data_IF_020445657880
#
_entry.id   IF_020445657880
#
_cell.length_a   1.000
_cell.length_b   1.000
_cell.length_c   1.000
_cell.angle_alpha   90.00
_cell.angle_beta   90.00
_cell.angle_gamma   90.00
#
_symmetry.space_group_name_H-M   'P 1'
#
loop_
_entity.id
_entity.type
_entity.pdbx_description
1 polymer ?
#
# COMPACT_ATOMS: atom_id res chain seq x y z
N UNK A 1 7.04 -21.07 1.68
CA UNK A 1 8.35 -20.58 1.20
C UNK A 1 9.12 -19.76 1.83
N UNK A 2 10.62 -19.84 1.46
CA UNK A 2 11.48 -18.92 2.18
C UNK A 2 11.95 -17.97 2.12
N UNK A 3 10.81 -17.34 0.91
CA UNK A 3 10.92 -15.79 1.18
C UNK A 3 9.67 -15.40 1.76
N UNK A 4 8.81 -15.52 1.93
CA UNK A 4 7.71 -15.22 2.85
C UNK A 4 8.18 -14.79 4.22
N UNK A 5 8.46 -16.09 5.04
CA UNK A 5 9.39 -16.07 6.19
C UNK A 5 10.46 -14.95 6.12
N UNK A 6 11.21 -15.14 5.68
CA UNK A 6 12.53 -13.83 5.30
C UNK A 6 11.70 -13.02 5.12
N UNK A 7 10.79 -12.44 4.24
CA UNK A 7 10.09 -10.95 4.31
C UNK A 7 9.71 -10.77 5.68
N UNK A 8 8.66 -11.12 6.22
CA UNK A 8 8.08 -11.02 7.24
C UNK A 8 9.26 -10.58 8.63
N UNK A 9 9.98 -11.72 8.74
CA UNK A 9 11.86 -11.32 9.72
C UNK A 9 12.14 -9.71 8.74
N UNK A 10 12.55 -9.82 7.81
CA UNK A 10 13.22 -8.67 7.59
C UNK A 10 12.13 -6.85 7.51
N UNK A 11 11.04 -7.18 7.36
CA UNK A 11 9.95 -6.27 7.32
C UNK A 11 9.78 -5.60 8.93
N UNK A 12 10.00 -6.92 9.76
CA UNK A 12 9.82 -6.27 11.45
C UNK A 12 11.03 -6.19 11.65
N UNK A 13 12.43 -6.31 11.50
CA UNK A 13 13.18 -6.41 11.73
C UNK A 13 13.58 -4.46 11.34
N UNK A 14 13.22 -4.24 10.22
CA UNK A 14 13.45 -2.58 9.96
C UNK A 14 12.25 -1.58 10.21
N UNK A 15 11.06 -2.06 10.45
CA UNK A 15 10.62 -0.79 10.55
C UNK A 15 9.88 -1.16 12.51
N UNK A 16 10.41 -2.10 13.20
CA UNK A 16 9.76 -2.57 14.32
C UNK A 16 8.81 -3.51 14.60
N UNK A 17 8.73 -3.60 15.45
CA UNK A 17 7.13 -4.21 15.87
C UNK A 17 7.36 -5.75 15.99
N UNK A 18 6.02 -6.63 16.06
CA UNK A 18 5.66 -7.70 16.45
C UNK A 18 5.00 -8.53 15.20
N UNK A 19 5.05 -9.82 15.20
CA UNK A 19 3.68 -10.76 14.45
C UNK A 19 3.00 -10.99 14.92
N UNK A 20 1.85 -11.64 14.39
CA UNK A 20 1.01 -12.79 14.79
C UNK A 20 1.25 -14.08 14.57
N UNK A 21 0.54 -14.84 14.89
CA UNK A 21 0.88 -16.48 14.55
C UNK A 21 0.69 -16.93 13.47
N UNK A 22 1.67 -17.33 12.75
CA UNK A 22 0.98 -17.68 11.49
C UNK A 22 -0.07 -18.45 11.02
N UNK A 23 -0.98 -18.36 10.58
CA UNK A 23 -2.35 -20.06 10.01
C UNK A 23 -2.21 -19.60 8.64
N UNK A 24 -3.28 -20.96 8.19
CA UNK A 24 -3.05 -21.23 6.97
C UNK A 24 -4.87 -20.63 6.84
N UNK A 25 -5.35 -20.54 5.86
CA UNK A 25 -6.90 -19.47 5.13
C UNK A 25 -6.64 -20.11 3.66
N UNK A 26 -8.07 -20.11 3.32
CA UNK A 26 -9.08 -20.47 2.26
C UNK A 26 -9.27 -18.80 1.98
N UNK A 27 -8.39 -18.03 0.87
CA UNK A 27 -9.04 -16.86 0.15
C UNK A 27 -10.11 -17.21 -0.49
N UNK A 28 -11.41 -16.59 0.00
CA UNK A 28 -12.17 -15.97 -0.56
C UNK A 28 -12.10 -14.69 -1.64
N UNK A 29 -11.95 -14.69 -3.23
CA UNK A 29 -13.39 -15.69 -3.76
C UNK A 29 -12.55 -17.08 -4.75
N UNK A 30 -10.85 -16.73 -4.42
CA UNK A 30 -9.94 -17.67 -4.65
C UNK A 30 -9.91 -19.18 -4.04
N UNK A 31 -10.28 -20.29 -4.62
CA UNK A 31 -10.21 -21.47 -3.95
C UNK A 31 -8.52 -22.11 -3.33
N UNK A 32 -7.74 -20.60 -3.65
CA UNK A 32 -6.19 -20.94 -2.82
C UNK A 32 -5.71 -21.24 -1.32
N UNK A 33 -5.38 -21.88 -0.93
CA UNK A 33 -4.65 -22.42 0.25
C UNK A 33 -3.66 -21.08 0.63
N UNK A 34 -3.38 -20.50 1.30
CA UNK A 34 -2.17 -19.75 1.44
C UNK A 34 -1.89 -19.36 3.22
N UNK A 35 -0.89 -19.31 3.51
CA UNK A 35 -0.12 -19.37 4.36
C UNK A 35 -0.43 -17.78 4.72
N UNK A 36 -0.89 -16.91 5.98
CA UNK A 36 -1.10 -15.21 6.39
C UNK A 36 -0.31 -15.54 8.05
N UNK A 37 0.35 -14.03 7.66
CA UNK A 37 0.68 -13.48 8.77
C UNK A 37 0.20 -12.19 8.68
N UNK A 38 0.20 -11.42 10.01
CA UNK A 38 0.22 -10.11 9.80
C UNK A 38 1.50 -9.64 10.58
N UNK A 39 2.38 -8.52 10.29
CA UNK A 39 3.32 -7.78 10.87
C UNK A 39 3.05 -6.60 11.43
N UNK A 40 2.94 -6.48 12.73
CA UNK A 40 2.75 -5.22 13.03
C UNK A 40 3.80 -4.46 13.36
N UNK A 41 3.82 -3.22 12.76
CA UNK A 41 5.06 -2.16 13.42
C UNK A 41 4.15 -0.87 13.60
N UNK A 42 4.94 -0.14 13.96
CA UNK A 42 4.51 1.43 14.55
C UNK A 42 4.45 2.30 13.17
N UNK A 43 4.90 1.69 12.16
CA UNK A 43 4.70 2.55 10.45
C UNK A 43 3.74 2.17 10.32
N UNK A 44 2.95 1.15 10.17
CA UNK A 44 1.74 0.25 9.54
C UNK A 44 1.78 -0.97 9.81
N UNK A 45 0.68 -1.88 9.47
CA UNK A 45 0.26 -3.39 9.99
C UNK A 45 0.24 -3.73 8.48
N UNK A 46 0.95 -5.35 8.13
CA UNK A 46 0.82 -5.76 6.66
C UNK A 46 0.01 -7.06 7.05
N UNK A 47 -1.06 -7.71 6.23
CA UNK A 47 -1.20 -9.00 6.16
C UNK A 47 -0.52 -9.74 4.73
N UNK A 48 0.76 -10.20 5.24
CA UNK A 48 1.24 -11.05 4.40
C UNK A 48 0.84 -12.32 4.09
N UNK A 49 0.44 -12.34 2.55
CA UNK A 49 -0.23 -13.85 2.36
C UNK A 49 0.99 -14.47 1.41
N UNK A 50 1.42 -15.91 1.56
CA UNK A 50 2.09 -16.47 0.97
C UNK A 50 1.15 -18.24 0.26
N UNK A 51 0.80 -17.50 -0.80
CA UNK A 51 -0.10 -18.67 -2.07
C UNK A 51 1.12 -19.70 -2.70
N UNK A 52 0.39 -20.28 -2.28
CA UNK A 52 0.85 -22.15 -2.52
C UNK A 52 0.52 -22.10 -4.74
N UNK A 53 -0.64 -21.35 -4.93
CA UNK A 53 -0.73 -21.42 -6.41
C UNK A 53 -1.03 -20.06 -7.03
N UNK A 54 -0.91 -19.94 -7.95
CA UNK A 54 -0.66 -18.38 -8.76
C UNK A 54 -2.37 -18.05 -8.56
N UNK A 55 -2.68 -16.82 -8.20
CA UNK A 55 -4.07 -16.14 -8.21
C UNK A 55 -4.20 -15.01 -9.57
N UNK A 56 -5.56 -15.97 -10.18
CA UNK A 56 -5.55 -14.76 -10.97
C UNK A 56 -5.73 -13.11 -10.82
N UNK A 57 -5.74 -12.83 -12.52
CA UNK A 57 -5.18 -11.09 -12.43
C UNK A 57 -7.12 -10.59 -11.65
N UNK A 58 -7.51 -9.35 -11.11
CA UNK A 58 -5.74 -8.50 -10.65
C UNK A 58 -5.87 -8.82 -9.19
N UNK A 59 -5.84 -9.85 -8.56
CA UNK A 59 -5.60 -10.37 -7.36
C UNK A 59 -3.85 -10.76 -7.41
N UNK A 60 -3.55 -11.09 -5.98
CA UNK A 60 -1.91 -11.25 -6.07
C UNK A 60 -1.11 -10.42 -6.13
N UNK A 61 -0.90 -9.38 -6.32
CA UNK A 61 -0.72 -7.89 -5.77
C UNK A 61 -0.94 -7.23 -4.24
N UNK A 62 0.12 -6.76 -4.45
CA UNK A 62 -0.28 -5.52 -3.06
C UNK A 62 -1.60 -4.37 -3.46
N UNK A 63 -2.31 -4.55 -2.53
CA UNK A 63 -3.54 -3.65 -2.46
C UNK A 63 -3.47 -2.65 -0.95
N UNK A 64 -4.16 -1.85 -0.78
CA UNK A 64 -4.47 -1.11 0.90
C UNK A 64 -5.84 -1.37 1.06
N UNK A 65 -6.07 -1.94 2.18
CA UNK A 65 -7.17 -2.03 2.77
C UNK A 65 -7.72 -1.08 3.84
N UNK A 66 -8.80 -1.06 3.78
CA UNK A 66 -9.63 0.38 4.69
C UNK A 66 -10.59 -0.18 5.15
N UNK A 67 -10.56 0.01 6.67
CA UNK A 67 -11.56 -0.10 7.61
C UNK A 67 -12.27 1.02 7.67
N UNK A 68 -13.72 0.31 7.06
CA UNK A 68 -15.12 0.50 7.05
C UNK A 68 -16.00 0.49 7.87
N UNK A 69 -17.07 1.20 8.26
CA UNK A 69 -18.33 0.61 9.84
C UNK A 69 -19.05 -0.10 9.30
N UNK A 70 -19.28 -0.10 7.89
CA UNK A 70 -20.66 -0.46 6.67
C UNK A 70 -19.95 -1.24 5.62
N UNK A 71 -19.38 -2.43 5.55
CA UNK A 71 -19.06 -2.56 3.83
C UNK A 71 -19.83 -2.55 2.92
N UNK A 72 -20.96 -2.95 2.72
CA UNK A 72 -22.35 -2.73 2.43
C UNK A 72 -22.41 -1.39 1.38
N UNK A 73 -22.59 -0.27 2.70
CA UNK A 73 -23.13 1.22 2.38
C UNK A 73 -21.61 2.00 1.70
N UNK A 74 -20.67 1.37 2.34
CA UNK A 74 -19.16 1.83 1.45
C UNK A 74 -18.77 1.59 -0.06
N UNK A 75 -19.28 0.20 -0.54
CA UNK A 75 -19.45 -0.27 -1.80
C UNK A 75 -20.05 0.30 -2.57
N UNK A 76 -21.45 0.44 -2.09
CA UNK A 76 -22.46 1.15 -2.90
C UNK A 76 -22.22 2.73 -2.92
N UNK A 77 -21.34 3.44 -1.66
CA UNK A 77 -21.13 4.77 -2.03
C UNK A 77 -19.64 5.13 -3.46
N UNK A 78 -18.60 3.62 -2.47
CA UNK A 78 -17.96 3.83 -3.70
C UNK A 78 -18.43 3.95 -5.78
N UNK A 79 -19.48 3.16 -5.45
CA UNK A 79 -19.74 2.76 -7.11
C UNK A 79 -20.67 3.68 -7.54
N UNK A 80 -21.23 4.96 -6.64
CA UNK A 80 -21.66 6.07 -6.90
C UNK A 80 -20.99 7.02 -6.99
N UNK A 81 -19.21 6.78 -6.53
CA UNK A 81 -18.40 7.83 -7.44
C UNK A 81 -17.60 6.97 -8.22
N UNK A 82 -17.74 6.25 -9.07
CA UNK A 82 -17.22 5.71 -9.98
C UNK A 82 -16.23 4.54 -10.03
N UNK A 83 -15.94 4.23 -8.89
CA UNK A 83 -15.03 2.94 -8.95
C UNK A 83 -16.04 1.28 -9.25
N UNK A 84 -15.70 0.51 -9.84
CA UNK A 84 -16.34 -0.52 -9.96
C UNK A 84 -16.09 -1.51 -9.26
N UNK A 85 -17.01 -2.57 -9.10
CA UNK A 85 -16.81 -3.35 -8.10
C UNK A 85 -16.48 -4.57 -8.51
N UNK A 86 -15.59 -5.54 -7.83
CA UNK A 86 -14.54 -6.51 -8.81
C UNK A 86 -14.74 -7.69 -7.31
N UNK A 87 -15.30 -7.28 -6.56
CA UNK A 87 -15.54 -8.37 -5.36
C UNK A 87 -16.69 -7.87 -4.39
N UNK A 88 -17.92 -8.28 -4.78
CA UNK A 88 -19.11 -8.35 -4.02
C UNK A 88 -19.66 -8.30 -2.38
N UNK A 89 -19.56 -7.65 -1.58
CA UNK A 89 -19.64 -7.72 -0.28
C UNK A 89 -19.69 -8.99 0.26
N UNK A 90 -18.89 -9.71 0.72
CA UNK A 90 -18.66 -11.36 1.29
C UNK A 90 -18.34 -11.36 3.00
N UNK A 91 -19.00 -12.40 3.60
CA UNK A 91 -18.34 -12.55 4.75
C UNK A 91 -17.37 -13.94 4.88
N UNK A 92 -15.53 -13.21 5.98
CA UNK A 92 -15.19 -14.33 6.08
C UNK A 92 -15.33 -14.57 7.32
N UNK A 93 -14.48 -15.17 8.17
CA UNK A 93 -14.57 -15.73 9.21
C UNK A 93 -14.08 -14.80 10.80
N UNK A 94 -13.37 -13.55 10.16
CA UNK A 94 -13.68 -12.84 11.18
C UNK A 94 -13.84 -11.05 10.66
N UNK A 95 -14.62 -11.11 9.33
CA UNK A 95 -15.30 -9.92 8.70
C UNK A 95 -15.78 -10.05 7.81
N UNK A 96 -16.31 -8.66 7.14
CA UNK A 96 -16.77 -8.63 6.15
C UNK A 96 -15.76 -7.82 5.12
N UNK A 97 -16.29 -8.44 3.85
CA UNK A 97 -15.07 -7.72 2.54
C UNK A 97 -15.48 -7.52 1.59
N UNK A 98 -15.02 -6.48 0.68
CA UNK A 98 -15.15 -5.91 -0.69
C UNK A 98 -13.87 -5.94 -1.67
N UNK A 99 -14.12 -5.78 -2.92
CA UNK A 99 -12.95 -5.37 -3.53
C UNK A 99 -13.34 -4.32 -4.81
N UNK A 100 -13.17 -3.06 -4.29
CA UNK A 100 -13.35 -1.92 -5.52
C UNK A 100 -12.05 -1.70 -6.37
N UNK A 101 -11.90 -0.97 -7.35
CA UNK A 101 -11.41 -0.79 -8.66
C UNK A 101 -11.71 0.75 -8.79
N UNK A 102 -10.81 1.43 -8.57
CA UNK A 102 -11.00 2.88 -8.71
C UNK A 102 -10.44 3.02 -10.78
N UNK A 103 -11.25 4.00 -11.44
CA UNK A 103 -10.29 4.61 -12.66
C UNK A 103 -8.71 4.34 -12.71
N UNK A 104 -8.07 3.92 -13.85
CA UNK A 104 -6.80 3.60 -13.68
C UNK A 104 -6.56 2.43 -13.26
N UNK A 105 -7.04 1.34 -12.95
CA UNK A 105 -6.74 0.08 -12.39
C UNK A 105 -6.64 -0.19 -10.73
N UNK A 106 -6.62 1.28 -9.64
CA UNK A 106 -6.27 0.57 -8.90
C UNK A 106 -7.14 0.14 -8.10
N UNK A 107 -6.88 -0.80 -7.73
CA UNK A 107 -7.48 -1.89 -6.49
C UNK A 107 -7.93 -1.41 -5.02
N UNK A 108 -8.56 -1.76 -4.29
CA UNK A 108 -8.79 -0.96 -2.74
C UNK A 108 -9.66 -2.27 -1.81
N UNK A 109 -9.22 -2.65 -1.06
CA UNK A 109 -10.25 -3.62 -0.04
C UNK A 109 -10.82 -2.46 0.94
N UNK A 110 -11.93 -3.10 0.94
CA UNK A 110 -12.99 -2.04 1.92
C UNK A 110 -13.63 -3.57 2.83
N UNK A 111 -13.35 -3.47 4.24
CA UNK A 111 -13.11 -4.58 5.43
C UNK A 111 -13.57 -3.66 6.77
N UNK A 112 -14.78 -4.65 7.43
CA UNK A 112 -14.72 -4.79 8.68
C UNK A 112 -14.78 -5.64 9.44
N UNK A 113 -13.98 -5.78 10.67
CA UNK A 113 -13.86 -7.02 11.82
C UNK A 113 -14.97 -7.16 12.56
N UNK A 114 -15.75 -8.39 12.52
CA UNK A 114 -17.27 -8.77 13.07
C UNK A 114 -16.40 -9.07 14.66
N UNK A 115 -15.01 -9.58 14.86
CA UNK A 115 -14.59 -9.55 15.77
C UNK A 115 -13.16 -8.70 15.79
N UNK A 116 -13.36 -7.78 17.28
CA UNK A 116 -12.69 -6.78 17.61
C UNK A 116 -10.89 -7.26 17.31
N UNK A 117 -10.18 -6.90 16.98
CA UNK A 117 -8.71 -7.37 16.41
C UNK A 117 -7.81 -7.12 17.89
N UNK A 118 -6.74 -8.15 17.44
CA UNK A 118 -6.22 -8.55 19.04
C UNK A 118 -5.07 -8.12 18.92
N UNK A 119 -4.96 -6.57 18.56
CA UNK A 119 -3.57 -5.28 18.25
C UNK A 119 -3.99 -4.55 18.76
N UNK A 120 -2.98 -3.24 19.03
CA UNK A 120 -3.07 -2.15 19.10
C UNK A 120 -3.34 -1.51 17.99
N UNK A 121 -4.00 0.07 17.61
CA UNK A 121 -4.73 0.65 16.77
C UNK A 121 -3.08 0.90 15.83
N UNK A 122 -3.43 1.49 15.15
CA UNK A 122 -1.57 2.20 14.36
C UNK A 122 -1.52 3.63 14.82
N UNK A 123 -0.21 3.98 15.05
CA UNK A 123 0.29 5.40 15.44
C UNK A 123 0.78 6.11 14.15
N UNK A 124 0.78 5.29 12.91
CA UNK A 124 0.43 5.92 11.97
C UNK A 124 -0.08 5.58 10.60
N UNK A 125 -0.64 6.19 9.56
CA UNK A 125 -1.66 5.80 8.62
C UNK A 125 -0.43 4.96 7.36
N UNK A 126 -0.08 4.05 6.89
CA UNK A 126 0.50 3.93 6.14
C UNK A 126 -0.03 4.82 4.65
N UNK A 127 1.00 5.26 3.76
CA UNK A 127 0.47 6.02 2.52
C UNK A 127 0.26 4.74 1.59
N UNK A 128 -0.72 4.55 0.66
CA UNK A 128 -0.91 4.57 -0.51
C UNK A 128 -0.24 4.62 -1.43
N UNK A 129 0.51 4.28 -2.59
CA UNK A 129 1.08 4.82 -3.59
C UNK A 129 0.82 3.73 -4.79
N UNK A 130 -0.34 4.89 -5.66
CA UNK A 130 -0.54 3.94 -7.11
C UNK A 130 0.53 4.83 -8.30
N UNK A 131 0.17 3.77 -9.03
CA UNK A 131 0.76 4.29 -10.48
C UNK A 131 -0.56 4.94 -11.20
N UNK A 132 -0.80 5.61 -11.74
CA UNK A 132 -2.05 5.97 -12.90
C UNK A 132 -1.97 6.98 -13.93
N UNK A 133 -1.87 6.38 -15.21
CA UNK A 133 -1.73 7.01 -16.33
C UNK A 133 -2.48 8.33 -16.83
N UNK A 134 -1.77 8.98 -17.10
CA UNK A 134 -2.08 10.60 -17.69
C UNK A 134 -3.85 10.95 -17.84
N UNK A 135 -3.81 9.68 -18.67
CA UNK A 135 -5.68 9.60 -19.16
C UNK A 135 -6.67 9.53 -17.77
N UNK A 136 -6.15 8.96 -16.89
CA UNK A 136 -7.09 8.06 -16.00
C UNK A 136 -7.03 9.23 -14.75
N UNK A 137 -5.60 10.32 -14.58
CA UNK A 137 -5.25 10.54 -12.96
C UNK A 137 -6.68 11.67 -12.85
N UNK A 138 -7.38 12.19 -13.40
CA UNK A 138 -8.20 13.01 -13.64
C UNK A 138 -9.05 12.90 -12.75
N UNK A 139 -10.00 11.13 -13.50
CA UNK A 139 -11.07 10.37 -13.04
C UNK A 139 -10.97 9.99 -11.80
N UNK A 140 -9.55 9.68 -11.26
CA UNK A 140 -9.02 8.59 -10.50
C UNK A 140 -9.49 9.68 -9.13
N UNK A 141 -8.84 10.78 -9.05
CA UNK A 141 -8.54 11.76 -7.79
C UNK A 141 -9.80 12.15 -7.62
N UNK A 142 -10.65 12.46 -8.71
CA UNK A 142 -11.83 13.43 -8.40
C UNK A 142 -12.99 12.55 -7.92
N UNK A 143 -13.10 11.20 -8.41
CA UNK A 143 -13.76 9.88 -7.98
C UNK A 143 -13.56 9.42 -6.17
N UNK A 144 -12.19 9.29 -6.20
CA UNK A 144 -11.62 9.26 -4.72
C UNK A 144 -12.17 10.11 -3.71
N UNK A 145 -11.66 11.07 -4.39
CA UNK A 145 -12.25 12.57 -2.86
C UNK A 145 -13.65 13.04 -3.08
N UNK A 146 -14.42 12.33 -3.64
CA UNK A 146 -15.85 12.60 -3.85
C UNK A 146 -16.05 11.38 -2.76
N UNK A 147 -15.07 10.13 -2.89
CA UNK A 147 -15.93 8.78 -2.04
C UNK A 147 -15.37 9.31 -0.91
N UNK A 148 -13.99 9.80 -0.46
CA UNK A 148 -13.27 9.59 0.37
C UNK A 148 -13.27 11.11 1.52
N UNK A 149 -14.36 11.75 0.97
CA UNK A 149 -13.98 13.17 1.47
C UNK A 149 -12.92 13.91 2.04
N UNK A 150 -12.25 13.38 1.06
CA UNK A 150 -10.62 13.91 1.73
C UNK A 150 -10.28 15.12 0.28
N UNK A 151 -8.89 15.70 0.39
CA UNK A 151 -8.40 16.42 -0.11
C UNK A 151 -7.04 16.52 -0.68
N UNK A 152 -7.04 16.92 -1.86
CA UNK A 152 -5.07 17.33 -2.41
C UNK A 152 -4.70 18.18 -2.09
N UNK A 153 -3.52 17.96 -1.29
CA UNK A 153 -2.87 18.81 -0.69
C UNK A 153 -1.34 18.80 -1.14
N UNK A 154 -0.92 18.10 -2.12
CA UNK A 154 -0.26 18.52 -2.81
C UNK A 154 -0.59 18.41 -4.46
N UNK A 155 -0.29 19.03 -5.39
CA UNK A 155 -0.03 18.62 -6.90
C UNK A 155 1.10 18.66 -8.01
N UNK A 156 2.08 18.23 -7.55
CA UNK A 156 3.89 18.46 -7.83
C UNK A 156 4.19 18.26 -9.28
N UNK A 157 3.82 19.16 -10.13
CA UNK A 157 4.30 19.14 -11.72
C UNK A 157 5.79 18.40 -12.31
N UNK A 158 6.72 18.78 -10.82
CA UNK A 158 7.86 18.17 -11.48
C UNK A 158 8.93 17.39 -10.22
N UNK A 159 7.91 16.11 -9.57
CA UNK A 159 7.99 15.65 -8.76
C UNK A 159 9.98 14.61 -9.27
N UNK A 160 10.68 14.74 -8.46
CA UNK A 160 11.82 13.89 -8.65
C UNK A 160 11.77 12.51 -9.49
N UNK A 161 12.07 12.17 -10.68
CA UNK A 161 11.87 10.82 -11.09
C UNK A 161 12.67 9.58 -10.55
N UNK A 162 13.22 9.96 -10.03
CA UNK A 162 14.03 8.70 -8.87
C UNK A 162 13.43 8.27 -8.24
N UNK A 163 12.30 8.26 -7.52
CA UNK A 163 11.53 7.71 -6.69
C UNK A 163 10.38 6.67 -7.99
N UNK A 164 10.50 6.80 -9.05
CA UNK A 164 9.70 5.99 -10.07
C UNK A 164 10.89 5.65 -10.88
N UNK A 165 12.20 5.15 -10.65
CA UNK A 165 13.21 4.55 -11.16
C UNK A 165 13.87 5.45 -12.36
N UNK A 166 13.33 6.84 -12.73
CA UNK A 166 13.90 7.40 -13.53
C UNK A 166 14.47 8.78 -13.46
N UNK A 167 16.05 8.48 -12.98
CA UNK A 167 16.78 9.74 -12.00
C UNK A 167 16.87 11.11 -12.87
N UNK A 168 16.87 11.07 -14.05
CA UNK A 168 16.55 11.95 -14.82
C UNK A 168 15.33 12.99 -15.42
N UNK A 169 14.24 12.64 -14.87
CA UNK A 169 13.22 12.90 -15.23
C UNK A 169 12.40 13.06 -14.27
N UNK A 170 11.27 14.06 -14.35
CA UNK A 170 10.25 15.06 -13.37
C UNK A 170 8.69 13.90 -13.97
N UNK A 171 8.30 14.05 -12.72
CA UNK A 171 7.14 13.21 -13.36
C UNK A 171 5.50 14.03 -12.14
N UNK A 172 4.27 14.07 -12.84
CA UNK A 172 2.96 14.51 -11.78
C UNK A 172 3.18 13.66 -10.81
N UNK A 173 2.89 14.24 -9.60
CA UNK A 173 2.53 13.34 -8.29
C UNK A 173 1.35 14.18 -7.40
N UNK A 174 0.40 13.66 -7.35
CA UNK A 174 -0.61 13.98 -6.21
C UNK A 174 -0.56 13.20 -5.01
N UNK A 175 -1.08 14.43 -4.23
CA UNK A 175 -1.17 13.56 -2.52
C UNK A 175 -2.53 13.86 -2.00
N UNK A 176 -3.20 13.15 -1.90
CA UNK A 176 -4.69 13.16 -1.29
C UNK A 176 -4.42 12.29 0.29
N UNK A 177 -5.16 13.39 0.96
CA UNK A 177 -5.49 13.25 2.28
C UNK A 177 -6.82 12.90 2.98
N UNK A 178 -7.01 12.12 3.52
CA UNK A 178 -8.71 11.45 3.87
C UNK A 178 -8.96 11.18 5.01
N UNK A 179 -10.20 10.48 5.54
CA UNK A 179 -10.76 10.04 7.05
C UNK A 179 -9.79 8.23 6.95
N UNK A 180 -9.46 7.69 6.05
CA UNK A 180 -9.26 6.58 4.94
C UNK A 180 -7.48 6.85 4.99
N UNK A 181 -6.83 7.64 5.46
CA UNK A 181 -5.33 8.02 5.13
C UNK A 181 -4.89 8.73 4.26
N UNK A 182 -3.87 8.15 3.61
CA UNK A 182 -3.06 9.13 2.61
C UNK A 182 -2.36 8.08 1.39
N UNK A 183 -2.67 8.99 0.55
CA UNK A 183 -2.88 8.11 -1.09
C UNK A 183 -1.58 9.15 -1.79
N UNK A 184 -0.97 8.86 -2.58
CA UNK A 184 0.10 9.51 -3.27
C UNK A 184 -0.30 8.29 -4.71
N UNK A 185 -0.14 9.79 -5.75
CA UNK A 185 -0.54 9.17 -6.82
C UNK A 185 0.21 9.59 -7.78
N UNK A 186 0.91 8.42 -8.47
CA UNK A 186 2.16 8.89 -9.47
C UNK A 186 1.71 8.21 -11.00
N UNK A 187 1.93 10.01 -11.62
CA UNK A 187 1.23 10.14 -12.76
C UNK A 187 2.29 9.87 -14.21
N UNK A 188 2.51 8.52 -14.69
CA UNK A 188 3.22 7.56 -15.41
C UNK A 188 2.53 7.16 -17.04
N UNK A 189 3.18 7.22 -17.73
CA UNK A 189 3.07 6.49 -18.90
C UNK A 189 2.85 4.96 -19.05
N UNK A 190 3.41 4.92 -17.74
CA UNK A 190 3.54 2.87 -17.99
C UNK A 190 5.36 2.54 -17.92
N UNK A 191 5.58 3.53 -18.45
CA UNK A 191 7.06 3.01 -19.28
C UNK A 191 8.01 2.90 -17.77
N UNK A 192 8.01 2.37 -17.12
CA UNK A 192 9.03 2.41 -15.61
C UNK A 192 9.56 1.44 -15.99
N UNK A 193 11.15 1.14 -15.46
CA UNK A 193 11.81 0.37 -14.93
C UNK A 193 11.18 -0.74 -13.98
N UNK A 194 11.93 -1.60 -14.02
CA UNK A 194 11.67 -2.81 -13.36
C UNK A 194 12.54 -2.89 -11.66
N UNK A 195 11.80 -2.73 -10.64
CA UNK A 195 10.71 -2.92 -10.09
C UNK A 195 9.63 -2.03 -9.95
N UNK A 196 10.01 -1.39 -10.57
CA UNK A 196 8.74 0.04 -10.17
C UNK A 196 7.58 -0.03 -10.91
N UNK A 197 6.44 0.79 -11.20
CA UNK A 197 5.21 0.42 -11.74
C UNK A 197 4.26 -0.27 -11.47
N UNK A 198 4.39 -0.65 -9.79
CA UNK A 198 3.08 -1.62 -8.83
C UNK A 198 2.88 -0.88 -8.20
N UNK A 199 1.54 -0.74 -7.51
CA UNK A 199 1.25 -0.20 -5.77
C UNK A 199 1.65 -0.40 -5.10
N UNK A 200 2.62 0.42 -3.83
CA UNK A 200 3.81 0.06 -3.33
C UNK A 200 3.24 1.06 -2.27
N UNK A 201 3.86 0.81 -0.65
CA UNK A 201 3.06 1.57 0.42
C UNK A 201 4.01 2.46 1.12
N UNK A 202 3.77 3.74 1.40
CA UNK A 202 5.09 4.26 2.46
C UNK A 202 4.67 4.58 3.47
N UNK A 203 5.99 4.06 4.11
CA UNK A 203 5.90 3.89 5.95
C UNK A 203 6.56 5.11 6.25
N UNK A 204 6.13 5.59 7.06
CA UNK A 204 6.60 7.19 8.07
C UNK A 204 7.17 6.37 8.82
N UNK A 205 8.47 6.86 9.11
CA UNK A 205 9.45 6.51 10.25
C UNK A 205 10.04 8.01 10.45
N UNK A 206 10.33 7.87 12.32
CA UNK A 206 11.00 8.65 13.01
C UNK A 206 12.92 8.78 12.75
N UNK A 207 13.55 8.30 11.88
CA UNK A 207 14.57 8.32 11.75
C UNK A 207 15.08 7.60 10.59
N UNK A 208 15.15 8.17 9.24
CA UNK A 208 15.33 7.24 7.98
C UNK A 208 16.37 6.45 7.77
N UNK A 209 17.11 7.58 8.41
CA UNK A 209 19.41 6.85 8.24
C UNK A 209 19.25 5.47 9.16
N UNK A 210 18.69 5.69 10.43
CA UNK A 210 18.45 4.94 11.26
C UNK A 210 18.25 3.45 10.62
N UNK A 211 16.74 3.86 10.27
CA UNK A 211 15.72 2.39 9.54
C UNK A 211 16.19 1.75 8.44
N UNK A 212 17.10 2.60 7.52
CA UNK A 212 17.95 2.42 6.71
C UNK A 212 19.04 0.82 6.88
N UNK A 213 19.87 1.61 8.07
CA UNK A 213 20.88 0.68 8.71
C UNK A 213 20.28 -0.82 9.08
N UNK A 214 19.21 -0.50 9.87
CA UNK A 214 18.17 -1.94 10.24
C UNK A 214 18.02 -2.79 9.20
N UNK A 215 17.38 -1.52 8.06
CA UNK A 215 17.02 -2.71 6.45
C UNK A 215 17.96 -3.43 6.07
N UNK A 216 19.11 -2.68 6.11
CA UNK A 216 20.32 -3.50 4.93
C UNK A 216 21.46 -4.25 6.17
N UNK A 217 20.90 -4.33 7.38
CA UNK A 217 21.34 -5.31 8.25
C UNK A 217 20.43 -6.80 8.25
N UNK A 218 18.92 -6.35 7.93
CA UNK A 218 17.68 -7.57 7.69
C UNK A 218 17.89 -7.99 6.24
N UNK A 219 18.73 -7.67 5.19
CA UNK A 219 18.75 -8.06 4.00
C UNK A 219 17.47 -7.23 3.05
N UNK A 220 17.49 -6.09 3.72
CA UNK A 220 16.71 -5.40 2.64
C UNK A 220 17.53 -4.56 1.38
N UNK A 221 17.33 -4.49 0.44
CA UNK A 221 18.55 -3.53 -1.01
C UNK A 221 17.92 -2.40 -0.90
N UNK A 222 18.69 -1.29 -0.84
CA UNK A 222 18.03 0.21 -1.08
C UNK A 222 18.14 0.08 -2.50
N UNK A 223 17.18 0.31 -3.16
CA UNK A 223 16.78 0.93 -4.75
C UNK A 223 17.13 2.29 -4.80
N UNK A 224 16.67 3.05 -3.97
CA UNK A 224 17.00 4.41 -4.15
C UNK A 224 16.90 5.11 -3.04
N UNK A 225 18.36 5.31 -2.96
CA UNK A 225 19.61 6.44 -1.50
C UNK A 225 18.30 7.24 -1.16
N UNK A 226 18.53 7.72 -0.04
CA UNK A 226 17.55 8.65 0.64
C UNK A 226 17.84 9.88 -0.49
N UNK A 227 17.06 10.74 -0.44
CA UNK A 227 16.21 11.58 -1.23
C UNK A 227 15.23 12.65 -0.50
N UNK A 228 15.31 14.04 -1.04
CA UNK A 228 14.59 14.67 -0.40
C UNK A 228 13.41 15.39 -1.22
N UNK A 229 12.06 15.43 -0.84
CA UNK A 229 11.19 16.05 -1.59
C UNK A 229 9.71 15.89 -1.17
N UNK A 230 9.41 17.55 -1.12
CA UNK A 230 8.32 17.79 -0.26
C UNK A 230 7.92 17.67 0.97
N UNK A 231 9.30 18.59 1.89
CA UNK A 231 9.70 18.36 2.88
C UNK A 231 9.63 16.61 3.86
N UNK A 232 10.07 15.86 3.10
CA UNK A 232 9.87 14.65 3.31
C UNK A 232 11.69 14.10 3.12
N UNK A 233 12.39 13.97 3.76
CA UNK A 233 13.68 13.16 3.06
C UNK A 233 12.80 11.38 3.26
N UNK A 234 13.25 10.23 1.74
CA UNK A 234 12.78 9.32 1.42
C UNK A 234 13.23 8.64 1.20
N UNK A 235 13.69 6.87 0.66
CA UNK A 235 14.46 5.93 0.31
C UNK A 235 13.26 5.02 -0.59
N UNK A 236 13.89 4.50 -1.58
CA UNK A 236 12.91 3.16 -2.07
C UNK A 236 13.38 1.86 -2.03
N UNK A 237 13.15 1.08 -1.19
CA UNK A 237 13.65 -0.31 -1.11
C UNK A 237 12.86 -0.95 -1.02
N UNK A 238 13.74 -2.74 -1.63
CA UNK A 238 13.24 -3.86 -1.65
C UNK A 238 13.31 -4.87 -0.64
N UNK A 239 12.61 -5.18 -0.07
CA UNK A 239 12.05 -6.62 0.80
C UNK A 239 12.90 -7.85 0.33
N UNK A 240 13.35 -8.75 0.70
CA UNK A 240 13.42 -10.25 0.21
C UNK A 240 11.93 -10.68 -0.05
N UNK A 241 11.79 -11.49 -1.28
CA UNK A 241 10.55 -11.85 -2.22
C UNK A 241 10.30 -10.50 -3.44
N UNK A 242 10.75 -9.66 -3.12
CA UNK A 242 10.77 -9.08 -4.20
C UNK A 242 9.82 -7.12 -3.77
N UNK A 243 9.60 -7.55 -2.50
CA UNK A 243 8.32 -6.11 -1.93
C UNK A 243 9.22 -4.93 -2.13
N UNK A 244 8.33 -4.19 -2.86
CA UNK A 244 9.33 -2.40 -3.24
C UNK A 244 8.29 -1.45 -2.31
N UNK A 245 9.23 -0.70 -1.49
CA UNK A 245 8.48 0.17 -0.47
C UNK A 245 9.06 1.81 -0.31
N UNK A 246 8.08 2.78 -0.38
CA UNK A 246 8.69 3.84 0.02
C UNK A 246 8.99 3.82 1.70
N UNK A 247 10.09 4.48 2.07
CA UNK A 247 10.54 4.47 3.71
C UNK A 247 10.38 6.05 3.87
N UNK A 248 9.76 7.09 4.75
CA UNK A 248 9.88 8.35 4.95
C UNK A 248 10.38 9.30 6.29
N UNK A 249 10.93 9.76 6.41
CA UNK A 249 10.63 10.95 7.45
C UNK A 249 10.45 12.33 7.17
N UNK A 250 9.97 13.05 7.52
CA UNK A 250 9.69 14.56 7.83
C UNK A 250 10.39 15.14 8.35
N UNK A 251 11.06 16.15 7.57
CA UNK A 251 12.05 16.80 7.21
C UNK A 251 11.56 18.21 8.49
N UNK A 252 12.44 18.56 9.89
CA UNK A 252 11.95 19.79 10.30
C UNK A 252 11.84 20.81 9.39
N UNK A 253 10.99 21.34 10.31
CA UNK A 253 11.46 23.28 9.50
C UNK A 253 12.65 23.68 10.16
#
# INVERSE_FOLDING_TARGET
PEDFDRFVASFVATLGGTTSKQGVFTVTPTPSSTMSQLALTPAGTISVFGFKTPVPYPFGHERTGYLVTDVDRAVKAAHAAGADVIVAPFDDPIGRDAVIQWPGGVNMQLYWHTQAPHYDALQTVPENRVYVSPQSVHKLVHDFVKFSHGKVVSDDLKAPGVEIGRPNDTYRRIRIESGFGKMTVLVTDGHVPYPFGRETTGYEVSKLDETLQKAKAAGVTVLVPPFESDRREAAIVQFPGGYVAEIHASVAK
#
